data_IF_126017777352
#
_entry.id   IF_126017777352
#
_cell.length_a   1.000
_cell.length_b   1.000
_cell.length_c   1.000
_cell.angle_alpha   90.00
_cell.angle_beta   90.00
_cell.angle_gamma   90.00
#
_symmetry.space_group_name_H-M   'P 1'
#
loop_
_entity.id
_entity.type
_entity.pdbx_description
1 polymer ?
#
# COMPACT_ATOMS: atom_id res chain seq x y z
N UNK A 1 -8.44 1.29 11.62
CA UNK A 1 -7.27 1.76 10.40
C UNK A 1 -7.22 0.93 9.18
N UNK A 2 -7.18 0.79 7.88
CA UNK A 2 -6.79 -0.63 7.15
C UNK A 2 -5.90 -0.17 6.38
N UNK A 3 -4.37 -0.48 6.08
CA UNK A 3 -3.46 0.12 5.30
C UNK A 3 -3.59 -1.32 3.96
N UNK A 4 -3.35 -0.61 3.27
CA UNK A 4 -3.54 -1.62 1.92
C UNK A 4 -1.66 -1.83 2.02
N UNK A 5 -1.43 -3.45 2.08
CA UNK A 5 -0.51 -4.20 1.64
C UNK A 5 0.08 -4.01 0.81
N UNK A 6 -0.39 -3.60 -0.56
CA UNK A 6 -0.43 -3.90 -2.37
C UNK A 6 -1.19 -2.70 -2.70
N UNK A 7 -1.16 -2.16 -3.76
CA UNK A 7 -2.09 -1.63 -4.63
C UNK A 7 -2.06 -2.64 -6.07
N UNK A 8 -3.11 -2.54 -6.92
CA UNK A 8 -2.88 -3.28 -7.86
C UNK A 8 -3.68 -2.56 -9.15
N UNK A 9 -3.35 -2.28 -9.99
CA UNK A 9 -3.24 -1.65 -11.33
C UNK A 9 -3.59 -2.35 -12.22
N UNK A 10 -4.74 -2.27 -12.93
CA UNK A 10 -4.93 -3.10 -14.51
C UNK A 10 -5.30 -2.29 -15.52
N UNK A 11 -4.41 -2.38 -16.82
CA UNK A 11 -4.65 -1.24 -17.82
C UNK A 11 -4.27 0.06 -17.16
N UNK A 12 -3.05 0.12 -15.99
CA UNK A 12 -2.85 1.28 -16.33
C UNK A 12 -3.76 2.08 -15.09
N UNK A 13 -5.25 1.61 -14.88
CA UNK A 13 -6.63 1.80 -13.76
C UNK A 13 -6.08 1.16 -12.23
N UNK A 14 -6.08 2.27 -11.05
CA UNK A 14 -6.06 1.71 -10.27
C UNK A 14 -7.39 0.93 -10.12
N UNK A 15 -7.35 -0.33 -9.56
CA UNK A 15 -8.35 -1.01 -8.88
C UNK A 15 -8.55 -2.09 -7.70
N UNK A 16 -7.60 -1.57 -6.89
CA UNK A 16 -7.14 -2.53 -5.54
C UNK A 16 -8.66 -2.40 -4.63
N UNK A 17 -9.55 -1.66 -4.68
CA UNK A 17 -10.44 -1.55 -3.70
C UNK A 17 -12.00 -2.30 -4.39
N UNK A 18 -11.58 -2.85 -5.81
CA UNK A 18 -12.81 -3.59 -6.35
C UNK A 18 -11.72 -5.36 -6.88
N UNK A 19 -11.05 -5.76 -6.30
CA UNK A 19 -10.28 -6.76 -6.30
C UNK A 19 -10.70 -8.00 -5.06
N UNK A 20 -10.61 -8.71 -5.24
CA UNK A 20 -10.67 -10.22 -4.04
C UNK A 20 -9.64 -10.69 -4.19
N UNK A 21 -9.59 -10.94 -5.42
CA UNK A 21 -8.00 -12.08 -5.58
C UNK A 21 -7.22 -11.75 -7.49
N UNK A 22 -6.32 -11.85 -6.95
CA UNK A 22 -5.42 -11.87 -7.82
C UNK A 22 -4.45 -12.78 -7.90
N UNK A 23 -4.26 -13.70 -8.86
CA UNK A 23 -3.08 -14.44 -9.09
C UNK A 23 -2.25 -14.54 -10.44
N UNK A 24 -1.29 -14.70 -9.86
CA UNK A 24 -0.56 -15.17 -11.09
C UNK A 24 -0.60 -16.81 -11.56
N UNK A 25 -0.55 -16.90 -13.21
CA UNK A 25 -1.05 -17.78 -13.66
C UNK A 25 0.43 -18.50 -14.67
N UNK A 26 1.63 -18.98 -14.12
CA UNK A 26 2.50 -19.61 -15.16
C UNK A 26 2.78 -20.74 -15.75
N UNK A 27 1.88 -21.72 -15.78
CA UNK A 27 1.70 -22.97 -16.19
C UNK A 27 1.09 -23.12 -17.71
N UNK A 28 0.95 -24.08 -18.07
CA UNK A 28 0.24 -24.35 -19.39
C UNK A 28 -0.15 -23.55 -20.34
N UNK A 29 -1.36 -23.15 -21.21
CA UNK A 29 -2.04 -22.06 -21.63
C UNK A 29 -2.06 -21.48 -21.61
N UNK A 30 -2.26 -21.00 -20.42
CA UNK A 30 -2.85 -19.60 -19.67
C UNK A 30 -1.64 -19.01 -18.93
N UNK A 31 -0.31 -19.50 -19.03
CA UNK A 31 1.07 -18.41 -18.76
C UNK A 31 1.04 -16.90 -19.12
N UNK A 32 1.67 -16.60 -18.19
CA UNK A 32 2.19 -15.03 -18.24
C UNK A 32 0.55 -14.46 -18.21
N UNK A 33 -0.40 -14.75 -17.40
CA UNK A 33 -1.83 -14.19 -17.14
C UNK A 33 -2.12 -13.63 -15.73
N UNK A 34 -2.59 -12.83 -15.30
CA UNK A 34 -3.36 -12.92 -13.52
C UNK A 34 -4.95 -13.29 -13.89
N UNK A 35 -5.27 -14.13 -13.36
CA UNK A 35 -6.33 -14.03 -12.81
C UNK A 35 -7.11 -13.18 -11.60
N UNK A 36 -8.18 -12.56 -12.34
CA UNK A 36 -8.42 -11.43 -11.46
C UNK A 36 -10.25 -12.04 -10.84
N UNK A 37 -10.40 -11.91 -9.57
CA UNK A 37 -12.07 -12.03 -9.17
C UNK A 37 -11.99 -10.35 -8.34
N UNK A 38 -13.08 -10.04 -8.95
CA UNK A 38 -13.91 -8.57 -8.72
C UNK A 38 -14.44 -8.67 -7.31
N UNK A 39 -15.36 -8.16 -6.56
CA UNK A 39 -15.87 -7.92 -5.44
C UNK A 39 -17.16 -8.35 -6.17
N UNK A 40 -18.14 -7.37 -6.85
CA UNK A 40 -19.07 -7.60 -7.52
C UNK A 40 -19.47 -8.77 -8.84
N UNK A 41 -18.53 -9.11 -9.04
CA UNK A 41 -18.97 -10.84 -9.87
C UNK A 41 -17.86 -11.77 -9.80
N UNK A 42 -18.29 -12.88 -9.65
CA UNK A 42 -18.13 -13.78 -9.51
C UNK A 42 -17.00 -15.02 -10.17
N UNK A 43 -17.39 -14.20 -11.25
CA UNK A 43 -16.65 -14.34 -12.79
C UNK A 43 -14.59 -14.06 -12.75
N UNK A 44 -13.79 -15.20 -12.66
CA UNK A 44 -12.69 -14.26 -13.01
C UNK A 44 -12.29 -14.15 -14.08
N UNK A 45 -11.50 -13.08 -14.23
CA UNK A 45 -11.19 -12.40 -15.92
C UNK A 45 -9.62 -12.23 -15.83
N UNK A 46 -8.92 -12.83 -16.88
CA UNK A 46 -7.70 -13.50 -17.37
C UNK A 46 -7.21 -12.06 -17.83
N UNK A 47 -5.95 -11.44 -17.18
CA UNK A 47 -5.19 -10.37 -18.17
C UNK A 47 -3.81 -10.78 -18.38
N UNK A 48 -3.30 -10.29 -19.31
CA UNK A 48 -1.44 -10.57 -19.48
C UNK A 48 -1.22 -9.97 -18.42
N UNK A 49 0.11 -10.31 -17.97
CA UNK A 49 1.41 -10.13 -16.79
C UNK A 49 1.57 -8.57 -17.27
N UNK A 50 1.72 -8.22 -18.29
CA UNK A 50 2.11 -6.97 -18.53
C UNK A 50 0.83 -5.59 -18.75
N UNK A 51 -0.36 -6.27 -18.44
CA UNK A 51 -1.22 -5.44 -18.35
C UNK A 51 -1.22 -5.05 -16.78
N UNK A 52 -1.02 -6.17 -15.73
CA UNK A 52 -1.10 -6.22 -14.11
C UNK A 52 0.04 -5.70 -13.86
N UNK A 53 -0.31 -4.67 -12.71
CA UNK A 53 0.74 -4.04 -12.18
C UNK A 53 0.52 -3.74 -10.79
N UNK A 54 1.39 -4.67 -10.00
CA UNK A 54 1.75 -4.89 -8.45
C UNK A 54 2.24 -3.73 -7.80
N UNK A 55 2.15 -3.07 -7.31
CA UNK A 55 2.89 -2.47 -6.13
C UNK A 55 2.95 -2.48 -4.50
N UNK A 56 4.16 -2.80 -3.80
CA UNK A 56 4.20 -3.36 -2.68
C UNK A 56 4.33 -2.23 -2.14
N UNK A 57 3.87 -2.25 -0.57
CA UNK A 57 3.84 -0.91 0.26
C UNK A 57 4.89 -1.61 1.27
N UNK A 58 5.62 -0.27 1.87
CA UNK A 58 7.28 -0.21 3.14
C UNK A 58 6.60 -1.19 4.14
N UNK A 59 5.35 -1.52 4.48
CA UNK A 59 4.77 -2.19 5.79
C UNK A 59 4.10 -3.68 5.30
N UNK A 60 4.47 -3.93 4.24
CA UNK A 60 4.67 -5.49 3.95
C UNK A 60 4.77 -6.41 4.72
N UNK A 61 5.80 -6.14 5.42
CA UNK A 61 6.05 -7.05 6.98
C UNK A 61 5.60 -6.85 7.66
N UNK A 62 5.36 -7.87 8.63
CA UNK A 62 5.13 -7.66 10.20
C UNK A 62 5.42 -6.46 11.01
N UNK A 63 6.81 -6.46 10.94
CA UNK A 63 7.42 -5.97 11.58
C UNK A 63 7.12 -4.15 11.34
N UNK A 64 7.20 -4.18 10.05
CA UNK A 64 7.42 -2.52 9.44
C UNK A 64 5.54 -1.97 9.47
N UNK A 65 4.89 -2.81 9.85
CA UNK A 65 3.43 -2.62 9.70
C UNK A 65 3.03 -2.40 11.53
N UNK A 66 3.67 -3.16 11.97
CA UNK A 66 3.51 -3.52 13.83
C UNK A 66 4.64 -1.57 14.06
N UNK A 67 4.93 -1.33 13.49
CA UNK A 67 6.06 0.15 13.85
C UNK A 67 5.09 1.00 13.35
N UNK A 68 4.60 0.96 11.93
CA UNK A 68 3.20 1.98 11.89
C UNK A 68 2.06 1.95 12.51
N UNK A 69 1.46 1.34 13.08
CA UNK A 69 0.54 1.16 14.24
C UNK A 69 0.65 1.09 15.59
N UNK A 70 2.33 1.53 16.17
CA UNK A 70 2.50 1.98 17.24
C UNK A 70 2.32 3.20 16.73
N UNK A 71 3.41 3.68 16.03
CA UNK A 71 3.43 5.27 15.59
C UNK A 71 1.85 6.10 15.74
N UNK A 72 0.99 5.33 15.16
CA UNK A 72 -0.32 5.55 15.08
C UNK A 72 -1.16 6.01 16.45
N UNK A 73 -0.75 4.54 17.03
CA UNK A 73 -1.41 4.95 18.71
C UNK A 73 -0.55 5.59 19.72
N UNK A 74 0.53 6.39 19.18
CA UNK A 74 1.13 7.39 20.27
C UNK A 74 1.01 8.85 19.43
N UNK A 75 0.34 8.72 17.90
CA UNK A 75 -0.33 10.37 17.55
C UNK A 75 -2.04 10.07 18.39
N UNK A 76 -2.76 9.26 18.68
CA UNK A 76 -4.00 9.00 19.15
C UNK A 76 -3.74 9.56 20.18
N UNK A 77 -2.42 9.09 21.38
CA UNK A 77 -2.47 9.24 22.77
C UNK A 77 -2.18 10.65 23.23
N UNK A 78 -1.05 11.29 22.33
CA UNK A 78 -0.19 12.51 23.21
C UNK A 78 -0.10 13.17 21.84
N UNK A 79 -1.11 13.54 20.34
CA UNK A 79 -1.19 14.31 19.92
C UNK A 79 -1.75 15.74 20.48
N UNK A 80 -0.33 16.28 19.71
CA UNK A 80 -0.78 18.22 20.04
C UNK A 80 -2.36 18.40 19.35
N UNK A 81 -3.29 18.54 20.25
CA UNK A 81 -5.21 19.10 19.64
C UNK A 81 -4.48 20.73 19.58
N UNK A 82 -5.73 21.15 18.67
CA UNK A 82 -5.92 22.83 18.17
C UNK A 82 -6.67 23.22 19.46
N UNK A 83 -7.41 24.32 19.55
CA UNK A 83 -8.15 25.07 20.40
C UNK A 83 -9.30 24.41 20.22
N UNK A 84 -9.69 24.02 19.37
CA UNK A 84 -10.69 23.59 18.52
C UNK A 84 -11.07 21.66 18.72
N UNK A 85 -9.72 21.38 20.04
CA UNK A 85 -9.66 19.95 20.00
C UNK A 85 -9.29 18.86 19.05
N UNK A 86 -8.83 19.48 18.05
CA UNK A 86 -8.43 18.39 16.67
C UNK A 86 -6.99 18.20 16.85
N UNK A 87 -6.61 16.52 16.95
CA UNK A 87 -5.52 16.40 17.14
C UNK A 87 -4.94 16.25 15.79
N UNK A 88 -4.05 17.15 15.07
CA UNK A 88 -3.23 16.94 14.07
C UNK A 88 -2.65 15.95 13.28
N UNK A 89 -1.82 15.21 14.26
CA UNK A 89 -1.07 14.17 13.60
C UNK A 89 -1.98 12.93 13.54
N UNK A 90 -3.10 12.86 14.66
CA UNK A 90 -3.74 11.43 14.53
C UNK A 90 -4.57 11.14 13.10
N UNK A 91 -4.96 13.26 12.88
CA UNK A 91 -5.87 13.15 11.55
C UNK A 91 -5.04 12.76 10.25
N UNK A 92 -3.63 12.86 10.24
CA UNK A 92 -2.56 12.52 9.27
C UNK A 92 -2.18 11.42 9.13
N UNK A 93 -2.16 10.48 10.37
CA UNK A 93 -1.81 9.20 9.80
C UNK A 93 -3.05 8.38 9.43
N UNK A 94 -4.34 8.81 10.13
CA UNK A 94 -5.53 8.17 9.59
C UNK A 94 -5.59 8.21 8.09
N UNK A 95 -5.60 9.31 7.49
CA UNK A 95 -5.66 9.41 5.97
C UNK A 95 -4.49 8.82 5.18
N UNK A 96 -3.51 8.03 5.81
CA UNK A 96 -2.61 6.94 5.15
C UNK A 96 -2.92 5.76 4.75
N UNK A 97 -3.24 6.01 3.68
CA UNK A 97 -4.07 4.56 3.19
C UNK A 97 -2.74 3.45 2.23
N UNK A 98 -1.75 4.24 1.78
CA UNK A 98 -0.28 3.15 1.53
C UNK A 98 0.87 4.12 1.54
N UNK A 99 1.68 3.23 2.01
CA UNK A 99 3.28 3.83 2.40
C UNK A 99 4.32 3.10 0.76
N UNK A 100 4.27 3.93 0.14
CA UNK A 100 5.42 3.85 -1.35
C UNK A 100 6.81 3.28 -0.35
N UNK A 101 7.26 2.81 -1.42
CA UNK A 101 8.48 1.95 -0.59
C UNK A 101 9.66 2.62 -0.88
N UNK A 102 9.57 4.12 -1.69
CA UNK A 102 10.31 5.19 -1.67
C UNK A 102 10.15 6.44 -1.11
N UNK A 103 9.38 6.41 0.38
CA UNK A 103 8.84 7.11 0.87
C UNK A 103 10.26 7.54 2.24
N UNK A 104 10.22 7.93 2.67
CA UNK A 104 11.08 8.37 3.93
C UNK A 104 10.62 7.86 5.17
N UNK A 105 9.19 7.99 5.16
CA UNK A 105 8.53 6.98 5.99
C UNK A 105 9.00 5.46 5.72
N UNK A 106 8.45 5.08 4.75
CA UNK A 106 9.41 3.98 4.50
C UNK A 106 10.63 3.76 5.03
N UNK A 107 11.78 4.25 4.83
CA UNK A 107 13.05 4.06 5.28
C UNK A 107 13.10 4.13 6.73
N UNK A 108 11.78 4.68 7.60
CA UNK A 108 11.91 4.66 8.59
C UNK A 108 11.56 3.20 9.43
N UNK A 109 10.56 3.06 9.29
CA UNK A 109 9.65 1.67 9.25
C UNK A 109 10.43 0.62 8.89
N UNK A 110 11.29 1.15 8.16
CA UNK A 110 12.16 -0.69 7.94
C UNK A 110 13.70 -0.65 8.38
N UNK A 111 13.85 0.24 9.17
CA UNK A 111 14.93 0.82 9.76
C UNK A 111 16.28 0.45 8.33
N UNK A 112 15.71 1.51 7.60
CA UNK A 112 16.98 2.06 6.26
C UNK A 112 17.54 3.02 6.37
N UNK A 113 18.46 3.66 6.55
CA UNK A 113 19.10 4.84 6.36
C UNK A 113 19.19 5.39 4.87
N UNK A 114 18.34 6.07 4.99
CA UNK A 114 18.30 7.34 3.74
C UNK A 114 19.63 7.32 3.39
N UNK A 115 19.76 6.60 1.53
CA UNK A 115 21.11 6.40 1.23
C UNK A 115 21.60 7.07 0.22
N UNK A 116 20.97 8.55 0.48
CA UNK A 116 20.78 9.54 -0.73
C UNK A 116 19.48 9.98 -0.82
N UNK A 117 19.40 11.76 -1.25
CA UNK A 117 18.17 12.29 -1.41
C UNK A 117 17.72 12.50 -2.96
N UNK A 118 17.02 11.17 -3.60
CA UNK A 118 16.68 10.79 -5.15
C UNK A 118 16.02 11.86 -5.46
N UNK A 119 15.47 12.95 -4.47
CA UNK A 119 14.58 14.09 -5.25
C UNK A 119 15.24 14.92 -6.58
N UNK A 120 16.61 14.56 -6.18
CA UNK A 120 17.44 15.53 -7.58
C UNK A 120 17.67 14.67 -8.31
N UNK A 121 16.65 14.67 -9.44
CA UNK A 121 17.10 13.86 -10.67
C UNK A 121 16.10 14.99 -11.77
N UNK A 122 16.54 16.19 -12.48
CA UNK A 122 15.50 16.83 -12.72
C UNK A 122 14.72 16.19 -14.40
#
# INVERSE_FOLDING_TARGET
MSLKKELIYIDGNNKTNDIVSCRLIDIGFMKDKYAIKYKNNDTEYFYNANKVKIVKSAISSEKSNNLFLYLNQIAETVGLTTEEGKNILADSCSKITFIPEYSILANFLNRIEPSVNKFNNP
#
